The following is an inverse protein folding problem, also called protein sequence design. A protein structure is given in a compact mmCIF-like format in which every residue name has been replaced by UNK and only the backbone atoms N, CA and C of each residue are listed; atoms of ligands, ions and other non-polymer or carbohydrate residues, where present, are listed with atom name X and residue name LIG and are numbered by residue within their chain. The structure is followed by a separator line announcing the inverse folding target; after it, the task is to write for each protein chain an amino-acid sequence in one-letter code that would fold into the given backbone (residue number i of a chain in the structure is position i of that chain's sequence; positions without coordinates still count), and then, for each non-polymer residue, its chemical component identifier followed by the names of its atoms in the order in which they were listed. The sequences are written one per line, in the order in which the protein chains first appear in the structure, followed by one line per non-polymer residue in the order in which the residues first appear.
data_IF_262653559684
#
_entry.id   IF_262653559684
#
_cell.length_a   1.000
_cell.length_b   1.000
_cell.length_c   1.000
_cell.angle_alpha   90.00
_cell.angle_beta   90.00
_cell.angle_gamma   90.00
#
_symmetry.space_group_name_H-M   'P 1'
#
loop_
_entity.id
_entity.type
_entity.pdbx_description
1 polymer ?
#
# COMPACT_ATOMS: atom_id res chain seq x y z
N UNK A 1 -37.33 29.70 -2.46
CA UNK A 1 -36.00 30.11 -2.43
C UNK A 1 -35.42 29.02 -1.30
N UNK A 2 -35.86 27.81 -0.54
CA UNK A 2 -35.51 26.69 0.17
C UNK A 2 -34.89 25.36 0.13
N UNK A 3 -34.56 24.80 -1.46
CA UNK A 3 -34.41 23.82 -1.46
C UNK A 3 -32.71 23.42 -1.93
N UNK A 4 -31.73 24.70 -1.77
CA UNK A 4 -30.53 24.20 -1.96
C UNK A 4 -29.71 24.48 -0.38
N UNK A 5 -30.39 24.20 0.38
CA UNK A 5 -29.57 23.79 1.86
C UNK A 5 -29.41 22.59 2.06
N UNK A 6 -30.29 22.00 1.93
CA UNK A 6 -30.64 20.24 2.05
C UNK A 6 -29.29 19.14 1.40
N UNK A 7 -29.22 19.71 -0.46
CA UNK A 7 -28.09 19.35 -1.38
C UNK A 7 -26.98 19.63 -0.39
N UNK A 8 -26.60 20.62 -0.06
CA UNK A 8 -25.17 20.70 0.87
C UNK A 8 -25.05 19.79 1.67
N UNK A 9 -26.17 19.76 2.43
CA UNK A 9 -25.66 18.70 4.01
C UNK A 9 -25.57 17.50 3.98
N UNK A 10 -26.69 16.63 2.68
CA UNK A 10 -26.69 15.21 2.48
C UNK A 10 -24.90 15.02 1.41
N UNK A 11 -24.13 16.48 0.62
CA UNK A 11 -23.14 15.95 0.20
C UNK A 11 -21.86 15.75 1.42
N UNK A 12 -22.23 16.27 2.16
CA UNK A 12 -21.21 16.31 3.43
C UNK A 12 -21.42 15.23 4.31
N UNK A 13 -22.15 14.23 4.49
CA UNK A 13 -22.69 13.21 5.17
C UNK A 13 -22.11 11.66 4.55
N UNK A 14 -22.05 11.88 2.87
CA UNK A 14 -21.80 10.84 2.58
C UNK A 14 -20.66 10.44 2.29
N UNK A 15 -19.76 11.77 1.97
CA UNK A 15 -17.78 11.80 1.92
C UNK A 15 -17.41 10.85 3.80
N UNK A 16 -18.10 11.44 4.35
CA UNK A 16 -17.25 10.74 6.07
C UNK A 16 -18.41 9.25 6.24
N UNK A 17 -19.00 9.32 5.44
CA UNK A 17 -19.44 7.62 6.46
C UNK A 17 -18.70 6.73 6.24
N UNK A 18 -17.98 6.51 5.23
CA UNK A 18 -16.64 5.49 5.06
C UNK A 18 -16.07 5.63 6.35
N UNK A 19 -15.41 6.67 6.24
CA UNK A 19 -14.25 7.14 7.34
C UNK A 19 -15.03 7.08 8.97
N UNK A 20 -16.62 7.23 9.02
CA UNK A 20 -17.16 7.16 10.69
C UNK A 20 -17.50 5.59 10.47
N UNK A 21 -17.91 4.65 9.25
CA UNK A 21 -17.95 3.29 9.79
C UNK A 21 -16.69 2.69 10.06
N UNK A 22 -15.45 3.41 9.40
CA UNK A 22 -14.04 2.49 9.83
C UNK A 22 -13.78 2.73 11.30
N UNK A 23 -13.74 3.72 11.64
CA UNK A 23 -13.73 3.93 12.90
C UNK A 23 -14.51 3.32 14.06
N UNK A 24 -15.84 3.47 13.78
CA UNK A 24 -16.59 2.60 14.53
C UNK A 24 -16.47 1.22 14.35
N UNK A 25 -16.00 0.68 13.45
CA UNK A 25 -15.63 -0.75 13.21
C UNK A 25 -14.38 -0.57 13.88
N UNK A 26 -13.31 -0.30 13.78
CA UNK A 26 -12.21 0.00 14.65
C UNK A 26 -12.32 -0.13 16.10
N UNK A 27 -13.01 0.57 16.53
CA UNK A 27 -13.33 0.64 18.31
C UNK A 27 -14.38 -0.40 18.57
N UNK A 28 -15.61 -1.01 17.72
CA UNK A 28 -16.43 -1.95 18.05
C UNK A 28 -15.04 -3.86 18.20
N UNK A 29 -14.19 -3.62 17.27
CA UNK A 29 -13.58 -4.81 17.53
C UNK A 29 -12.32 -4.55 18.06
N UNK A 30 -11.71 -3.40 18.36
CA UNK A 30 -10.53 -3.28 19.69
C UNK A 30 -11.34 -3.27 20.92
N UNK A 31 -12.20 -2.72 20.90
CA UNK A 31 -13.61 -3.23 22.51
C UNK A 31 -13.62 -4.78 22.87
N UNK A 32 -14.24 -5.15 21.98
CA UNK A 32 -14.67 -6.81 21.80
C UNK A 32 -13.45 -7.19 22.10
N UNK A 33 -12.45 -7.79 21.24
CA UNK A 33 -11.08 -7.92 21.38
C UNK A 33 -10.57 -7.56 22.85
N UNK A 34 -10.82 -6.33 23.60
CA UNK A 34 -10.32 -6.27 24.46
C UNK A 34 -10.87 -6.62 25.79
N UNK A 35 -12.36 -7.10 25.93
CA UNK A 35 -13.08 -7.81 26.79
C UNK A 35 -13.11 -9.19 26.62
N UNK A 36 -12.77 -9.74 25.30
CA UNK A 36 -12.78 -11.21 25.56
C UNK A 36 -10.88 -11.72 25.64
N UNK A 37 -10.16 -10.96 25.70
CA UNK A 37 -8.52 -11.62 25.55
C UNK A 37 -7.71 -10.89 25.91
N UNK A 38 -6.92 -11.59 27.27
CA UNK A 38 -6.82 -10.94 28.31
C UNK A 38 -5.47 -10.21 28.12
N UNK A 39 -5.20 -9.41 28.44
CA UNK A 39 -3.88 -8.43 27.63
C UNK A 39 -3.96 -7.65 26.49
N UNK A 40 -5.46 -8.17 26.04
CA UNK A 40 -5.38 -7.11 24.49
C UNK A 40 -5.61 -5.71 24.40
N UNK A 41 -5.83 -5.22 26.10
CA UNK A 41 -5.79 -3.55 26.16
C UNK A 41 -4.53 -2.78 26.34
N UNK A 42 -3.27 -4.04 26.13
CA UNK A 42 -1.94 -3.33 26.23
C UNK A 42 -1.43 -2.15 25.60
N UNK A 43 -0.96 -1.43 25.39
CA UNK A 43 -0.40 -0.36 24.83
C UNK A 43 0.64 -1.38 23.61
N UNK A 44 1.37 -2.61 24.21
CA UNK A 44 1.89 -2.96 22.74
C UNK A 44 0.64 -3.90 21.72
N UNK A 45 0.13 -4.22 21.95
CA UNK A 45 -0.59 -4.85 21.03
C UNK A 45 -1.60 -3.68 20.42
N UNK A 46 -1.70 -2.82 20.77
CA UNK A 46 -2.02 -1.40 20.01
C UNK A 46 -1.11 -0.68 18.98
N UNK A 47 0.26 -1.28 19.50
CA UNK A 47 1.53 -0.54 18.90
C UNK A 47 1.83 -0.95 17.77
N UNK A 48 1.64 -2.46 17.88
CA UNK A 48 1.64 -3.45 17.25
C UNK A 48 0.73 -2.98 15.46
N UNK A 49 -0.01 -2.64 16.00
CA UNK A 49 -1.60 -2.70 14.63
C UNK A 49 -0.35 -1.76 14.04
N UNK A 50 0.76 -0.84 14.52
CA UNK A 50 0.94 0.04 13.57
C UNK A 50 2.28 -0.51 13.16
N UNK A 51 2.84 -0.92 13.64
CA UNK A 51 4.27 -2.00 12.97
C UNK A 51 3.47 -2.93 11.79
N UNK A 52 2.48 -3.41 11.77
CA UNK A 52 1.85 -5.02 10.93
C UNK A 52 1.96 -3.85 9.77
N UNK A 53 1.20 -2.66 10.17
CA UNK A 53 0.84 -1.69 8.77
C UNK A 53 1.86 -0.76 8.47
N UNK A 54 2.64 -0.74 8.86
CA UNK A 54 4.00 0.37 8.94
C UNK A 54 4.21 0.96 6.73
N UNK A 55 4.22 -0.71 6.59
CA UNK A 55 4.65 -0.43 4.98
C UNK A 55 3.15 0.17 4.13
N UNK A 56 2.07 -0.07 4.46
CA UNK A 56 0.93 0.76 3.94
C UNK A 56 1.22 2.07 4.53
N UNK A 57 1.34 2.68 5.57
CA UNK A 57 1.17 4.42 5.49
C UNK A 57 2.79 4.17 5.19
N UNK A 58 3.97 3.69 4.86
CA UNK A 58 5.20 4.61 3.96
C UNK A 58 4.76 4.61 2.54
N UNK A 59 3.41 3.70 2.00
CA UNK A 59 3.16 3.23 0.80
C UNK A 59 2.13 5.00 0.47
N UNK A 60 1.27 4.59 1.36
CA UNK A 60 0.47 6.47 1.28
C UNK A 60 1.28 7.65 1.47
N UNK A 61 2.27 7.56 1.84
CA UNK A 61 3.36 8.89 1.32
C UNK A 61 3.56 9.06 0.13
N UNK A 62 4.17 7.84 -0.47
CA UNK A 62 4.66 7.99 -1.73
C UNK A 62 3.38 8.09 -3.10
N UNK A 63 2.07 7.38 -2.20
CA UNK A 63 0.92 7.64 -3.48
C UNK A 63 0.46 9.33 -3.69
N UNK A 64 0.81 9.65 -2.22
CA UNK A 64 0.06 11.55 -2.40
C UNK A 64 1.01 12.31 -3.13
N UNK A 65 2.12 11.33 -3.85
CA UNK A 65 2.77 12.16 -5.28
C UNK A 65 2.45 11.97 -6.30
N UNK A 66 2.01 10.77 -6.34
CA UNK A 66 1.24 9.95 -7.66
C UNK A 66 0.08 11.18 -7.83
N UNK A 67 -0.62 10.79 -6.46
CA UNK A 67 -1.86 11.63 -7.20
C UNK A 67 -1.52 13.69 -7.12
N UNK A 68 -0.84 13.95 -6.32
CA UNK A 68 -1.08 15.30 -6.72
C UNK A 68 -0.29 15.68 -8.32
N UNK A 69 0.80 14.39 -8.46
CA UNK A 69 1.13 14.86 -10.22
C UNK A 69 -0.20 14.03 -11.57
N UNK A 70 -1.29 14.19 -10.86
CA UNK A 70 -2.65 13.93 -11.70
C UNK A 70 -2.63 12.08 -12.03
N UNK A 71 -1.68 11.41 -11.65
CA UNK A 71 -1.90 10.12 -11.90
C UNK A 71 -2.53 9.16 -11.07
N UNK A 72 -2.60 8.22 -11.01
CA UNK A 72 -2.88 6.74 -10.27
C UNK A 72 -1.80 5.79 -10.59
N UNK A 73 -0.97 4.84 -9.84
CA UNK A 73 -0.61 4.57 -9.60
C UNK A 73 -1.19 3.08 -9.02
N UNK A 74 -1.36 1.68 -10.27
CA UNK A 74 -2.05 0.53 -9.72
C UNK A 74 -1.03 -0.44 -9.57
N UNK A 75 0.42 -0.40 -10.05
CA UNK A 75 1.45 -1.26 -9.71
C UNK A 75 1.81 -1.35 -8.21
N UNK A 76 1.95 -0.54 -7.57
CA UNK A 76 2.42 -0.36 -5.87
C UNK A 76 2.15 -1.91 -5.42
N UNK A 77 1.01 -1.92 -5.23
CA UNK A 77 0.75 -3.40 -4.52
C UNK A 77 1.80 -4.86 -5.24
N UNK A 78 1.66 -4.55 -6.28
CA UNK A 78 2.19 -5.76 -7.11
C UNK A 78 3.54 -5.35 -6.83
N UNK A 79 4.62 -4.08 -7.13
CA UNK A 79 6.17 -3.75 -6.67
C UNK A 79 6.20 -4.52 -5.04
N UNK A 80 5.06 -4.29 -4.35
CA UNK A 80 6.08 -4.61 -2.88
C UNK A 80 5.81 -5.80 -3.02
N UNK A 81 4.59 -6.84 -3.48
CA UNK A 81 4.70 -8.32 -3.65
C UNK A 81 5.57 -8.47 -3.88
N UNK A 82 6.67 -8.15 -5.30
CA UNK A 82 8.12 -8.47 -5.80
C UNK A 82 9.00 -8.43 -5.03
N UNK A 83 9.02 -7.53 -4.24
CA UNK A 83 10.03 -7.05 -3.56
C UNK A 83 10.11 -7.91 -1.90
N UNK A 84 9.19 -8.11 -1.86
CA UNK A 84 9.25 -9.10 -0.16
C UNK A 84 9.35 -10.46 -1.10
N UNK A 85 8.88 -10.80 -1.89
CA UNK A 85 9.52 -12.18 -2.47
C UNK A 85 10.98 -12.29 -2.88
N UNK A 86 11.26 -11.47 -3.79
CA UNK A 86 13.15 -11.33 -3.87
C UNK A 86 13.63 -11.47 -2.74
N UNK A 87 13.35 -10.56 -1.56
CA UNK A 87 13.41 -10.81 -0.31
C UNK A 87 13.54 -11.64 0.68
N UNK A 88 12.60 -12.66 0.72
CA UNK A 88 12.36 -14.09 1.09
C UNK A 88 13.30 -14.60 0.08
N UNK A 89 13.04 -15.07 -1.01
CA UNK A 89 14.42 -16.03 -1.71
C UNK A 89 15.58 -15.66 -1.47
N UNK A 90 16.14 -14.89 -1.67
CA UNK A 90 17.59 -13.96 -1.06
C UNK A 90 18.17 -14.37 0.29
N UNK A 91 16.98 -14.32 1.36
CA UNK A 91 17.62 -14.08 2.35
C UNK A 91 17.81 -15.76 2.96
N UNK A 92 16.38 -16.46 2.71
CA UNK A 92 15.75 -18.30 3.34
C UNK A 92 16.45 -19.22 2.43
N UNK A 93 16.53 -18.79 1.09
CA UNK A 93 16.30 -20.24 0.64
C UNK A 93 18.55 -19.41 -0.57
N UNK A 94 18.88 -18.30 -0.43
CA UNK A 94 20.12 -18.34 -1.22
C UNK A 94 21.34 -17.78 0.03
N UNK A 95 20.49 -17.84 1.17
CA UNK A 95 21.50 -17.65 2.75
C UNK A 95 21.90 -16.04 2.72
N UNK A 96 21.87 -14.65 1.91
CA UNK A 96 21.98 -13.60 1.99
C UNK A 96 21.95 -12.93 2.88
N UNK A 97 22.80 -12.20 3.41
CA UNK A 97 22.46 -11.00 4.52
C UNK A 97 21.51 -10.10 4.15
N UNK A 98 20.71 -9.83 5.47
CA UNK A 98 20.25 -8.75 5.26
C UNK A 98 20.33 -7.56 5.33
N UNK A 99 21.63 -7.42 5.59
CA UNK A 99 22.24 -6.29 5.42
C UNK A 99 22.40 -5.80 3.63
N UNK A 100 22.60 -6.52 3.25
CA UNK A 100 22.79 -6.69 1.76
C UNK A 100 21.46 -6.48 0.76
N UNK A 101 20.43 -7.14 1.30
CA UNK A 101 19.20 -7.84 0.88
C UNK A 101 18.35 -6.43 0.54
N UNK A 102 18.44 -5.55 1.80
CA UNK A 102 18.08 -4.57 1.72
C UNK A 102 18.32 -3.25 0.97
N UNK A 103 19.30 -2.96 0.48
CA UNK A 103 19.45 -2.00 -0.07
C UNK A 103 19.15 -2.52 -1.73
N UNK A 104 19.32 -3.46 -2.33
CA UNK A 104 19.18 -3.72 -3.10
C UNK A 104 17.81 -4.51 -3.45
N UNK A 105 17.03 -4.61 -2.65
CA UNK A 105 15.34 -4.34 -3.15
C UNK A 105 14.72 -3.28 -3.26
N UNK A 106 15.62 -1.82 -2.05
CA UNK A 106 14.97 -0.66 -2.27
C UNK A 106 15.57 -0.33 -4.01
N UNK A 107 16.99 -0.52 -4.39
CA UNK A 107 17.04 -0.20 -5.67
C UNK A 107 16.31 -0.72 -6.59
N UNK A 108 16.61 -1.53 -6.62
CA UNK A 108 15.36 -2.10 -7.15
C UNK A 108 13.79 -2.26 -7.61
N UNK A 109 13.37 -1.56 -7.01
CA UNK A 109 11.50 -0.74 -6.43
C UNK A 109 11.91 0.70 -6.72
N UNK A 110 13.16 1.08 -6.36
CA UNK A 110 13.40 2.50 -7.03
C UNK A 110 13.31 2.86 -8.42
N UNK A 111 13.95 1.55 -8.98
CA UNK A 111 14.68 1.15 -10.20
C UNK A 111 13.13 1.45 -11.01
N UNK A 112 12.09 0.68 -10.44
CA UNK A 112 10.94 -0.32 -11.43
C UNK A 112 9.94 1.54 -11.05
N UNK A 113 9.51 1.69 -10.49
CA UNK A 113 9.31 3.12 -10.23
C UNK A 113 9.61 4.47 -11.19
N UNK A 114 10.97 4.46 -11.08
CA UNK A 114 11.75 5.40 -11.98
C UNK A 114 11.01 4.96 -13.29
N UNK A 115 11.46 3.66 -13.47
CA UNK A 115 11.22 3.05 -15.38
C UNK A 115 9.93 3.80 -15.28
N UNK A 116 8.78 3.26 -15.04
CA UNK A 116 7.26 3.88 -15.28
C UNK A 116 6.98 5.46 -15.18
N UNK A 117 7.91 6.09 -14.19
CA UNK A 117 7.80 7.72 -14.61
C UNK A 117 8.31 7.96 -15.22
N UNK A 118 9.70 7.62 -15.85
CA UNK A 118 10.33 8.02 -16.85
C UNK A 118 9.59 7.78 -18.53
N UNK A 119 8.83 6.56 -18.20
CA UNK A 119 7.68 5.86 -19.35
C UNK A 119 6.79 7.17 -19.58
N UNK A 120 5.89 7.41 -18.48
CA UNK A 120 4.93 8.46 -18.59
C UNK A 120 5.47 9.83 -19.02
N UNK A 121 6.29 10.53 -18.54
CA UNK A 121 7.08 11.75 -18.64
C UNK A 121 7.06 11.50 -20.13
N UNK A 122 8.03 10.95 -20.90
CA UNK A 122 8.96 10.63 -22.22
C UNK A 122 7.53 10.63 -23.75
N UNK A 123 6.99 9.22 -23.27
CA UNK A 123 5.85 9.24 -24.02
C UNK A 123 4.97 9.34 -24.23
N UNK A 124 4.07 10.31 -22.75
CA UNK A 124 3.14 10.99 -22.49
C UNK A 124 1.80 10.41 -22.59
N UNK A 125 2.07 9.00 -22.04
CA UNK A 125 1.01 7.81 -22.08
C UNK A 125 0.26 8.34 -20.80
N UNK A 126 -0.97 7.89 -20.62
CA UNK A 126 -1.63 8.39 -19.48
C UNK A 126 -1.26 7.37 -18.33
N UNK A 127 -0.66 7.72 -17.13
CA UNK A 127 0.16 6.68 -16.00
C UNK A 127 -0.79 5.64 -15.45
N UNK A 128 -2.30 5.53 -15.79
CA UNK A 128 -2.89 4.68 -15.17
C UNK A 128 -2.38 3.32 -16.44
N UNK A 129 -1.94 3.44 -17.30
CA UNK A 129 -2.05 2.97 -18.57
C UNK A 129 -0.41 1.73 -18.03
N UNK A 130 0.68 2.59 -17.91
CA UNK A 130 1.82 2.44 -17.83
C UNK A 130 2.14 1.74 -16.44
N UNK A 131 1.34 1.70 -14.94
CA UNK A 131 1.38 1.02 -13.85
C UNK A 131 0.13 0.11 -14.34
N UNK A 132 -0.47 -0.07 -14.75
CA UNK A 132 -1.12 -1.51 -14.88
C UNK A 132 -0.19 -2.44 -15.93
N UNK A 133 0.64 -1.90 -17.02
CA UNK A 133 1.38 -3.11 -17.70
C UNK A 133 2.18 -3.63 -16.32
N UNK A 134 2.75 -2.34 -15.60
CA UNK A 134 4.16 -2.39 -14.56
C UNK A 134 3.28 -3.59 -13.60
N UNK A 135 2.15 -3.37 -13.08
CA UNK A 135 1.43 -4.07 -12.22
C UNK A 135 1.39 -6.02 -12.72
N UNK A 136 0.83 -5.89 -13.84
CA UNK A 136 1.38 -7.35 -14.67
C UNK A 136 2.69 -7.94 -14.76
N UNK A 137 3.62 -6.95 -15.13
CA UNK A 137 4.92 -7.58 -14.83
C UNK A 137 5.92 -7.82 -13.70
N UNK A 138 5.31 -6.95 -12.78
CA UNK A 138 5.69 -7.77 -11.68
C UNK A 138 5.19 -8.62 -11.19
N UNK A 139 3.88 -8.67 -10.99
CA UNK A 139 3.02 -9.91 -10.70
C UNK A 139 3.45 -11.23 -11.61
N UNK A 140 3.90 -11.32 -12.85
CA UNK A 140 4.39 -12.00 -13.53
C UNK A 140 5.96 -12.39 -13.11
N UNK A 141 6.90 -11.62 -12.52
CA UNK A 141 8.06 -12.00 -12.09
C UNK A 141 7.83 -12.54 -10.77
N UNK A 142 7.27 -11.80 -9.97
CA UNK A 142 6.61 -12.59 -8.45
C UNK A 142 6.25 -14.01 -8.74
N UNK A 143 5.58 -14.25 -9.77
CA UNK A 143 5.30 -16.03 -10.14
C UNK A 143 6.28 -16.48 -10.28
N UNK A 144 6.97 -16.13 -11.04
CA UNK A 144 8.25 -17.07 -11.56
C UNK A 144 8.93 -16.99 -10.15
N UNK A 145 9.16 -16.33 -9.29
CA UNK A 145 10.10 -16.16 -8.82
C UNK A 145 9.59 -17.10 -7.85
N UNK A 146 8.59 -17.08 -7.65
CA UNK A 146 7.57 -18.36 -6.26
C UNK A 146 7.66 -19.60 -7.24
N UNK A 147 7.89 -19.87 -8.14
CA UNK A 147 8.15 -21.22 -8.19
C UNK A 147 9.04 -22.22 -8.30
N UNK A 148 10.44 -21.36 -8.20
CA UNK A 148 11.79 -21.37 -8.81
C UNK A 148 12.24 -21.16 -6.57
N UNK A 149 11.48 -20.85 -5.94
CA UNK A 149 11.72 -20.47 -4.51
C UNK A 149 11.58 -22.03 -3.71
#
# INVERSE_FOLDING_TARGET
MTRGRGLLVQRGHHKLLPLAVTIALFVIMYGAGACWFDGFFSLQVFLNFFIDNAFLAITAIGMTFVIISGGIDLSVGSVIALTTMVSATLVEHLGWSPAVVIPLVLAMGSAIGLGMGLVIQYFRVQPFIVTLAGMFLARGLCYLISIDS
#
